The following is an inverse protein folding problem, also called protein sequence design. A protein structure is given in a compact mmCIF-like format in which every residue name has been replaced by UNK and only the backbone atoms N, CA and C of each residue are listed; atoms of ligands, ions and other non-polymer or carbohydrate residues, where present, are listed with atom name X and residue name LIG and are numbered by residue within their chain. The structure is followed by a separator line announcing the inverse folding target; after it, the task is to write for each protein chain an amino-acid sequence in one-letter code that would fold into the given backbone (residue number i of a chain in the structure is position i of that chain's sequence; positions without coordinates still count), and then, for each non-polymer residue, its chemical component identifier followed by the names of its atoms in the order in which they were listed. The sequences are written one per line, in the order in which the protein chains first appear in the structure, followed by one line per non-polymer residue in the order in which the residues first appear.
data_IF_441030288434
#
_entry.id   IF_441030288434
#
_cell.length_a   1.000
_cell.length_b   1.000
_cell.length_c   1.000
_cell.angle_alpha   90.00
_cell.angle_beta   90.00
_cell.angle_gamma   90.00
#
_symmetry.space_group_name_H-M   'P 1'
#
loop_
_entity.id
_entity.type
_entity.pdbx_description
1 polymer ?
#
# COMPACT_ATOMS: atom_id res chain seq x y z
N UNK A 1 12.27 9.88 -30.72
CA UNK A 1 10.91 9.96 -29.98
C UNK A 1 11.00 11.54 -29.08
N UNK A 2 9.85 12.56 -29.70
CA UNK A 2 9.92 14.06 -29.48
C UNK A 2 9.76 13.55 -27.56
N UNK A 3 10.49 14.59 -26.99
CA UNK A 3 10.67 13.87 -25.41
C UNK A 3 9.05 14.17 -24.89
N UNK A 4 8.31 14.89 -25.51
CA UNK A 4 6.77 15.43 -25.05
C UNK A 4 6.50 13.89 -25.10
N UNK A 5 6.64 12.87 -26.29
CA UNK A 5 6.00 11.60 -26.66
C UNK A 5 6.49 10.42 -26.04
N UNK A 6 7.58 10.60 -25.76
CA UNK A 6 8.49 9.75 -24.74
C UNK A 6 7.86 9.51 -23.66
N UNK A 7 7.31 11.19 -22.78
CA UNK A 7 6.59 10.99 -21.27
C UNK A 7 5.28 10.66 -21.45
N UNK A 8 4.58 10.75 -22.60
CA UNK A 8 3.05 10.06 -22.72
C UNK A 8 3.07 9.07 -22.77
N UNK A 9 3.92 8.37 -23.71
CA UNK A 9 4.16 6.69 -23.63
C UNK A 9 4.33 6.24 -22.26
N UNK A 10 5.27 6.75 -21.69
CA UNK A 10 6.03 6.42 -19.99
C UNK A 10 4.52 6.53 -19.30
N UNK A 11 4.02 7.35 -19.06
CA UNK A 11 2.62 7.51 -18.39
C UNK A 11 1.88 6.28 -19.11
N UNK A 12 0.70 6.48 -20.47
CA UNK A 12 0.06 5.93 -20.43
C UNK A 12 0.29 3.71 -20.03
N UNK A 13 1.90 3.99 -20.29
CA UNK A 13 2.69 2.73 -20.22
C UNK A 13 1.98 1.96 -18.89
N UNK A 14 2.62 3.30 -17.85
CA UNK A 14 2.74 2.83 -16.07
C UNK A 14 0.97 2.30 -15.47
N UNK A 15 0.29 3.32 -16.86
CA UNK A 15 -1.34 3.58 -16.19
C UNK A 15 -1.46 1.78 -17.02
N UNK A 16 -1.57 1.36 -17.84
CA UNK A 16 -1.71 0.47 -18.57
C UNK A 16 -1.08 -0.93 -17.44
N UNK A 17 -0.21 -1.08 -17.66
CA UNK A 17 0.59 -1.92 -16.28
C UNK A 17 0.32 -2.14 -14.31
N UNK A 18 -0.42 -0.57 -14.27
CA UNK A 18 -1.08 -0.68 -12.83
C UNK A 18 -2.55 -1.49 -12.48
N UNK A 19 -3.40 -1.57 -14.26
CA UNK A 19 -4.57 -2.29 -13.93
C UNK A 19 -4.25 -3.99 -14.62
N UNK A 20 -3.05 -4.42 -15.09
CA UNK A 20 -2.84 -5.84 -15.68
C UNK A 20 -2.54 -6.73 -14.18
N UNK A 21 -2.67 -6.05 -12.64
CA UNK A 21 -2.35 -7.05 -11.30
C UNK A 21 -3.75 -7.87 -12.06
N UNK A 22 -4.85 -7.04 -11.91
CA UNK A 22 -5.92 -7.80 -11.75
C UNK A 22 -6.02 -8.91 -12.66
N UNK A 23 -5.67 -9.11 -13.96
CA UNK A 23 -5.60 -9.30 -15.60
C UNK A 23 -4.53 -10.94 -14.92
N UNK A 24 -3.58 -10.68 -14.48
CA UNK A 24 -2.05 -11.38 -13.92
C UNK A 24 -2.74 -12.50 -12.66
N UNK A 25 -3.56 -12.22 -11.94
CA UNK A 25 -3.97 -12.49 -10.47
C UNK A 25 -4.90 -13.30 -10.86
N UNK A 26 -6.08 -13.91 -11.55
CA UNK A 26 -6.78 -14.68 -12.14
C UNK A 26 -6.27 -16.18 -13.16
N UNK A 27 -5.42 -15.10 -13.97
CA UNK A 27 -3.91 -16.03 -14.71
C UNK A 27 -2.99 -16.43 -13.63
N UNK A 28 -2.41 -16.47 -12.69
CA UNK A 28 -1.77 -17.00 -11.89
C UNK A 28 -2.49 -18.08 -11.01
N UNK A 29 -3.81 -17.74 -10.55
CA UNK A 29 -4.41 -18.78 -9.90
C UNK A 29 -4.87 -20.20 -10.66
N UNK A 30 -5.48 -19.20 -12.22
CA UNK A 30 -5.54 -20.84 -13.21
C UNK A 30 -4.05 -21.27 -13.39
N UNK A 31 -2.58 -20.75 -13.31
CA UNK A 31 -1.83 -21.79 -14.03
C UNK A 31 -1.42 -22.67 -12.54
N UNK A 32 -1.52 -22.09 -10.95
CA UNK A 32 -1.26 -22.91 -9.37
C UNK A 32 -2.49 -23.97 -9.81
N UNK A 33 -3.65 -23.87 -10.14
CA UNK A 33 -4.60 -24.90 -10.07
C UNK A 33 -4.60 -25.64 -11.16
N UNK A 34 -4.10 -25.56 -12.39
CA UNK A 34 -3.28 -26.52 -13.70
C UNK A 34 -2.34 -27.30 -12.91
N UNK A 35 -1.43 -26.70 -12.42
CA UNK A 35 -0.02 -27.51 -11.52
C UNK A 35 -0.36 -28.67 -10.59
N UNK A 36 -1.38 -27.92 -9.85
CA UNK A 36 -1.53 -28.80 -8.75
C UNK A 36 -2.57 -29.86 -9.53
N UNK A 37 -3.52 -30.00 -10.33
CA UNK A 37 -4.37 -31.20 -11.20
C UNK A 37 -3.35 -32.20 -11.82
N UNK A 38 -2.10 -31.29 -12.61
CA UNK A 38 -1.16 -31.91 -13.09
C UNK A 38 -0.40 -32.86 -11.67
N UNK A 39 -0.19 -32.61 -11.06
CA UNK A 39 0.41 -32.77 -9.67
C UNK A 39 0.07 -34.03 -9.04
N UNK A 40 -1.39 -33.73 -8.82
CA UNK A 40 -2.25 -34.78 -8.46
C UNK A 40 -2.40 -35.86 -9.82
N UNK A 41 -2.60 -35.87 -10.86
CA UNK A 41 -2.53 -36.67 -11.89
C UNK A 41 -1.55 -37.45 -12.07
N UNK A 42 0.02 -36.80 -11.63
CA UNK A 42 1.20 -37.54 -11.29
C UNK A 42 1.47 -38.64 -10.10
N UNK A 43 0.96 -37.75 -9.55
CA UNK A 43 0.93 -38.64 -8.08
C UNK A 43 -0.02 -39.69 -8.20
N UNK A 44 -1.48 -39.58 -8.76
CA UNK A 44 -2.36 -40.79 -8.79
C UNK A 44 -1.88 -41.80 -9.49
N UNK A 45 -1.35 -40.95 -10.55
CA UNK A 45 -0.52 -42.21 -11.86
C UNK A 45 0.95 -42.97 -11.37
N UNK A 46 1.51 -42.34 -10.09
CA UNK A 46 2.80 -42.90 -9.36
C UNK A 46 2.00 -44.54 -8.27
N UNK A 47 0.89 -43.37 -7.30
CA UNK A 47 -0.18 -44.09 -6.42
C UNK A 47 -0.52 -45.75 -7.47
N UNK A 48 -0.87 -45.67 -8.18
CA UNK A 48 -1.48 -46.23 -9.12
C UNK A 48 -0.36 -47.86 -9.72
N UNK A 49 1.02 -47.14 -9.71
CA UNK A 49 1.84 -47.93 -9.53
C UNK A 49 2.55 -48.56 -8.37
N UNK A 50 1.92 -48.52 -7.52
CA UNK A 50 2.16 -48.14 -6.13
C UNK A 50 1.10 -49.55 -5.31
N UNK A 51 0.09 -49.29 -6.35
CA UNK A 51 -1.23 -50.06 -5.29
C UNK A 51 -1.27 -51.59 -5.23
N UNK A 52 -0.24 -52.09 -5.63
CA UNK A 52 0.13 -53.49 -5.03
C UNK A 52 0.34 -53.77 -3.62
N UNK A 53 0.38 -53.03 -2.87
CA UNK A 53 0.38 -52.83 -1.13
C UNK A 53 0.00 -51.85 -0.36
N UNK A 54 -1.02 -52.31 -0.19
CA UNK A 54 -1.78 -51.08 0.88
C UNK A 54 -2.92 -49.86 1.31
N UNK A 55 -3.85 -50.66 1.79
CA UNK A 55 -5.13 -49.77 2.06
C UNK A 55 -4.87 -48.15 2.13
N UNK A 56 -6.37 -47.56 1.31
CA UNK A 56 -6.18 -46.10 1.58
C UNK A 56 -6.70 -45.83 2.64
N UNK A 57 -6.11 -44.47 3.61
CA UNK A 57 -7.01 -43.56 4.47
C UNK A 57 -7.21 -42.54 3.76
N UNK A 58 -8.38 -41.58 3.72
CA UNK A 58 -9.25 -40.47 3.00
C UNK A 58 -8.19 -39.02 2.92
N UNK A 59 -7.67 -38.43 2.16
CA UNK A 59 -7.58 -37.35 1.74
C UNK A 59 -7.32 -36.19 2.37
N UNK A 60 -5.94 -35.91 3.08
CA UNK A 60 -6.15 -34.36 3.37
C UNK A 60 -5.70 -33.43 2.18
N UNK A 61 -5.35 -34.02 1.09
CA UNK A 61 -4.19 -32.83 0.24
C UNK A 61 -5.62 -32.16 -0.87
N UNK A 62 -6.77 -31.84 -0.38
CA UNK A 62 -7.39 -31.43 -1.58
C UNK A 62 -7.24 -29.54 -1.27
N UNK A 63 -6.55 -29.21 -0.55
CA UNK A 63 -7.11 -27.99 0.31
C UNK A 63 -6.15 -26.63 0.42
N UNK A 64 -4.98 -26.89 -0.78
CA UNK A 64 -3.59 -26.11 -0.55
C UNK A 64 -3.75 -24.74 -1.43
N UNK A 65 -4.37 -24.50 -2.56
CA UNK A 65 -4.03 -23.93 -3.76
C UNK A 65 -5.53 -22.69 -4.31
N UNK A 66 -6.88 -23.13 -4.12
CA UNK A 66 -7.67 -21.66 -4.31
C UNK A 66 -7.76 -20.92 -3.19
N UNK A 67 -6.80 -21.34 -2.41
CA UNK A 67 -6.51 -20.00 -1.08
C UNK A 67 -6.26 -18.35 -1.17
N UNK A 68 -5.35 -18.32 -2.54
CA UNK A 68 -4.91 -16.95 -2.51
C UNK A 68 -6.28 -16.00 -2.99
N UNK A 69 -6.51 -16.25 -3.63
CA UNK A 69 -7.95 -15.46 -4.36
C UNK A 69 -8.85 -15.33 -3.37
N UNK A 70 -9.13 -16.31 -2.63
CA UNK A 70 -10.26 -15.96 -1.55
C UNK A 70 -9.39 -15.77 -0.34
N UNK A 71 -7.84 -15.69 0.45
CA UNK A 71 -7.55 -15.24 1.31
C UNK A 71 -7.74 -13.65 0.79
N UNK A 72 -7.39 -13.21 -0.30
CA UNK A 72 -7.20 -11.92 -0.84
C UNK A 72 -8.12 -11.59 -0.64
N UNK A 73 -9.64 -11.59 -0.78
CA UNK A 73 -11.18 -11.60 -1.07
C UNK A 73 -11.42 -11.29 0.61
N UNK A 74 -11.11 -11.76 1.72
CA UNK A 74 -10.98 -12.47 2.81
C UNK A 74 -10.25 -11.23 3.46
N UNK A 75 -9.09 -10.69 3.19
CA UNK A 75 -8.22 -9.85 3.46
C UNK A 75 -8.59 -8.62 2.99
N UNK A 76 -9.37 -8.10 1.82
CA UNK A 76 -9.89 -7.31 1.55
C UNK A 76 -11.35 -6.66 2.53
N UNK A 77 -12.01 -7.96 1.99
CA UNK A 77 -13.10 -8.06 3.72
C UNK A 77 -13.25 -7.59 4.60
N UNK A 78 -12.21 -8.31 5.08
CA UNK A 78 -11.81 -7.87 6.98
C UNK A 78 -11.11 -6.65 7.32
N UNK A 79 -9.89 -6.20 6.36
CA UNK A 79 -9.48 -5.10 6.10
C UNK A 79 -10.39 -4.10 5.88
N UNK A 80 -11.50 -4.24 5.00
CA UNK A 80 -12.11 -3.11 4.40
C UNK A 80 -13.49 -2.81 5.01
N UNK A 81 -13.87 -3.98 5.69
CA UNK A 81 -15.36 -4.33 6.74
C UNK A 81 -14.83 -3.65 8.02
N UNK A 82 -13.33 -4.13 8.89
CA UNK A 82 -13.03 -3.70 10.03
C UNK A 82 -12.68 -1.91 10.15
N UNK A 83 -12.10 -1.44 9.13
CA UNK A 83 -11.84 0.03 8.42
C UNK A 83 -13.29 0.51 8.78
N UNK A 84 -14.22 0.21 7.93
CA UNK A 84 -15.46 0.70 7.55
C UNK A 84 -16.48 0.33 8.65
N UNK A 85 -16.31 -0.21 9.78
CA UNK A 85 -17.11 -0.62 10.83
C UNK A 85 -16.75 0.25 12.11
N UNK A 86 -15.47 0.14 11.98
CA UNK A 86 -14.73 0.79 13.54
C UNK A 86 -15.03 2.63 12.74
N UNK A 87 -15.23 3.09 11.46
CA UNK A 87 -15.79 4.52 11.41
C UNK A 87 -17.09 4.29 11.22
N UNK A 88 -18.20 3.58 10.93
CA UNK A 88 -19.52 3.70 11.32
C UNK A 88 -19.84 4.04 12.87
N UNK A 89 -18.79 3.22 13.46
CA UNK A 89 -19.52 3.06 15.06
C UNK A 89 -18.41 5.02 15.69
N UNK A 90 -17.61 5.34 14.72
CA UNK A 90 -16.86 6.52 15.37
C UNK A 90 -17.88 7.76 15.02
N UNK A 91 -18.71 7.80 13.80
CA UNK A 91 -19.33 8.54 13.07
C UNK A 91 -20.61 8.88 13.36
N UNK A 92 -21.34 8.04 13.94
CA UNK A 92 -23.05 7.52 14.07
C UNK A 92 -23.07 6.79 15.63
N UNK A 93 -21.85 6.46 16.48
CA UNK A 93 -21.98 5.66 17.72
C UNK A 93 -21.10 7.07 18.54
N UNK A 94 -19.68 7.17 18.34
CA UNK A 94 -18.86 7.72 19.55
C UNK A 94 -19.03 9.64 18.70
N UNK A 95 -18.87 9.89 18.23
CA UNK A 95 -18.97 11.15 17.91
C UNK A 95 -21.04 12.05 18.35
N UNK A 96 -21.91 11.83 18.05
CA UNK A 96 -23.46 11.72 18.57
C UNK A 96 -23.13 11.72 20.11
N UNK A 97 -22.57 10.59 20.62
CA UNK A 97 -22.74 10.00 21.89
C UNK A 97 -21.89 11.08 22.68
N UNK A 98 -20.93 11.55 22.19
CA UNK A 98 -19.92 12.77 23.10
C UNK A 98 -20.70 13.93 22.53
N UNK A 99 -21.11 14.38 21.72
CA UNK A 99 -21.96 15.38 21.56
C UNK A 99 -23.47 15.22 22.36
N UNK A 100 -24.07 14.08 22.15
CA UNK A 100 -25.19 14.27 23.38
C UNK A 100 -24.98 14.15 25.00
N UNK A 101 -23.19 13.78 25.55
CA UNK A 101 -23.12 13.87 26.77
C UNK A 101 -22.78 15.65 26.86
N UNK A 102 -22.17 15.99 26.01
CA UNK A 102 -22.19 17.71 26.16
C UNK A 102 -23.22 18.28 26.38
N UNK A 103 -24.15 18.45 25.47
CA UNK A 103 -25.46 18.82 25.51
C UNK A 103 -26.37 18.26 27.06
N UNK A 104 -25.89 17.36 28.03
CA UNK A 104 -26.40 17.03 29.14
C UNK A 104 -25.88 18.11 30.03
N UNK A 105 -23.91 18.24 30.34
CA UNK A 105 -23.32 18.94 31.04
C UNK A 105 -23.59 20.23 31.01
N UNK A 106 -23.51 20.78 29.18
CA UNK A 106 -24.20 22.35 29.00
C UNK A 106 -25.21 22.66 28.53
N UNK A 107 -25.92 22.13 29.00
CA UNK A 107 -27.64 22.09 28.55
C UNK A 107 -28.14 23.45 28.87
N UNK A 108 -27.50 23.86 30.33
CA UNK A 108 -27.70 25.18 31.04
C UNK A 108 -27.63 26.45 30.19
N UNK A 109 -25.88 26.56 29.26
CA UNK A 109 -25.33 27.73 28.53
C UNK A 109 -24.83 27.21 27.24
N UNK A 110 -26.77 27.40 26.12
CA UNK A 110 -26.28 26.23 24.36
C UNK A 110 -24.95 27.40 23.65
N UNK A 111 -24.29 28.47 24.35
CA UNK A 111 -23.26 28.65 23.60
C UNK A 111 -22.39 28.26 24.02
N UNK A 112 -21.93 27.56 25.55
CA UNK A 112 -20.66 27.15 25.75
C UNK A 112 -20.45 25.65 25.14
N UNK A 113 -21.79 24.69 24.82
CA UNK A 113 -21.78 23.44 24.46
C UNK A 113 -21.62 23.76 23.12
N UNK A 114 -21.68 24.57 22.21
CA UNK A 114 -21.42 24.75 20.76
C UNK A 114 -19.89 25.00 20.94
N UNK A 115 -19.38 25.71 21.60
CA UNK A 115 -17.95 26.28 21.44
C UNK A 115 -17.34 25.10 21.84
N UNK A 116 -17.48 24.32 22.93
CA UNK A 116 -16.72 23.04 23.49
C UNK A 116 -16.74 21.89 22.04
N UNK A 117 -17.85 21.53 21.58
CA UNK A 117 -18.01 20.95 21.12
C UNK A 117 -17.21 21.20 19.16
N UNK A 118 -16.80 22.61 18.90
CA UNK A 118 -16.31 22.69 17.71
C UNK A 118 -14.68 22.77 17.99
N UNK A 119 -14.21 22.52 19.26
CA UNK A 119 -13.31 21.98 19.68
C UNK A 119 -12.52 20.76 19.60
N UNK A 120 -13.59 20.02 20.56
CA UNK A 120 -13.59 18.52 20.50
C UNK A 120 -14.05 17.88 19.12
N UNK A 121 -14.48 18.12 18.42
CA UNK A 121 -14.91 17.64 17.28
C UNK A 121 -13.51 17.19 16.11
N UNK A 122 -12.74 18.62 15.90
CA UNK A 122 -11.77 18.54 14.91
C UNK A 122 -10.53 17.68 15.70
N UNK A 123 -10.40 18.21 17.09
CA UNK A 123 -9.28 17.02 17.56
C UNK A 123 -9.68 15.44 18.14
N UNK A 124 -10.68 15.16 18.39
CA UNK A 124 -11.27 13.47 18.43
C UNK A 124 -11.09 13.03 17.02
N UNK A 125 -11.84 13.69 15.39
CA UNK A 125 -11.26 12.92 14.53
C UNK A 125 -9.93 13.31 14.20
N UNK A 126 -8.89 13.83 14.17
CA UNK A 126 -7.41 13.82 14.25
C UNK A 126 -6.91 12.81 14.86
N UNK A 127 -7.92 12.58 16.06
CA UNK A 127 -6.93 12.11 17.03
C UNK A 127 -7.19 10.08 16.44
N UNK A 128 -8.54 10.15 15.79
CA UNK A 128 -9.33 8.86 15.39
C UNK A 128 -8.87 8.65 14.24
N UNK A 129 -8.27 9.88 13.27
CA UNK A 129 -7.63 9.36 11.84
C UNK A 129 -6.09 9.01 12.29
N UNK A 130 -5.31 9.86 13.35
CA UNK A 130 -3.73 9.26 13.20
C UNK A 130 -3.42 8.10 14.34
N UNK A 131 -4.20 7.95 15.06
CA UNK A 131 -3.91 6.69 15.82
C UNK A 131 -4.58 5.76 16.02
N UNK A 132 -5.47 5.77 15.23
CA UNK A 132 -6.37 4.56 14.65
C UNK A 132 -6.33 4.11 13.35
N UNK A 133 -7.19 5.09 12.39
CA UNK A 133 -7.19 4.90 10.99
C UNK A 133 -6.20 4.58 10.69
N UNK A 134 -4.84 5.66 10.62
CA UNK A 134 -3.33 5.03 10.02
C UNK A 134 -2.54 4.20 10.39
N UNK A 135 -2.74 4.09 12.12
CA UNK A 135 -1.95 2.01 12.61
C UNK A 135 -2.96 1.17 12.04
N UNK A 136 -4.07 1.09 11.75
CA UNK A 136 -4.48 0.02 11.19
C UNK A 136 -4.40 -0.29 9.72
N UNK A 137 -4.45 1.61 9.29
CA UNK A 137 -3.35 1.12 7.58
C UNK A 137 -2.28 0.61 7.42
N UNK A 138 -1.37 1.20 8.41
CA UNK A 138 0.47 0.65 8.69
C UNK A 138 0.16 -0.86 8.59
N UNK A 139 -0.70 -1.22 9.84
CA UNK A 139 -0.80 -2.56 9.99
C UNK A 139 -1.75 -3.32 8.66
N UNK A 140 -2.92 -2.89 8.07
CA UNK A 140 -3.11 -3.90 6.96
C UNK A 140 -2.25 -3.59 5.96
N UNK A 141 -1.05 -2.60 5.57
CA UNK A 141 -0.28 -2.71 4.78
C UNK A 141 1.14 -3.93 5.44
N UNK A 142 1.20 -4.07 6.35
CA UNK A 142 2.15 -5.36 7.25
C UNK A 142 1.52 -6.87 7.41
N UNK A 143 0.33 -6.58 7.56
CA UNK A 143 -0.62 -7.92 7.20
C UNK A 143 -0.43 -8.67 5.45
N UNK A 144 -1.07 -7.29 4.81
CA UNK A 144 -0.83 -7.39 3.51
C UNK A 144 0.46 -7.80 3.21
N UNK A 145 1.51 -6.85 3.61
CA UNK A 145 2.53 -7.66 3.27
C UNK A 145 3.47 -9.19 3.40
N UNK A 146 3.23 -9.72 4.85
CA UNK A 146 3.43 -10.76 5.15
C UNK A 146 2.44 -11.95 4.29
N UNK A 147 1.18 -11.62 3.80
CA UNK A 147 0.38 -12.32 3.12
C UNK A 147 0.76 -12.51 1.92
N UNK A 148 1.28 -11.42 1.03
CA UNK A 148 1.72 -11.54 -0.18
C UNK A 148 3.30 -11.46 -0.13
N UNK A 149 4.36 -11.84 0.84
CA UNK A 149 5.54 -12.40 0.83
C UNK A 149 5.95 -13.28 0.00
N UNK A 150 4.53 -14.32 0.93
CA UNK A 150 5.24 -16.03 0.26
C UNK A 150 4.25 -16.15 -1.38
N UNK A 151 3.70 -15.21 -1.85
CA UNK A 151 3.01 -15.05 -3.42
C UNK A 151 3.96 -14.25 -3.84
N UNK A 152 4.03 -13.08 -3.57
CA UNK A 152 5.77 -12.30 -4.27
C UNK A 152 6.80 -13.23 -4.06
N UNK A 153 7.12 -13.98 -3.18
CA UNK A 153 8.27 -14.36 -3.20
C UNK A 153 8.17 -15.89 -4.03
N UNK A 154 6.83 -16.70 -4.65
CA UNK A 154 6.50 -17.59 -5.32
C UNK A 154 6.56 -17.59 -6.56
N UNK A 155 6.16 -15.64 -7.01
CA UNK A 155 6.05 -14.96 -8.49
C UNK A 155 7.50 -14.86 -8.84
N UNK A 156 8.25 -14.32 -7.60
CA UNK A 156 9.83 -13.92 -7.98
C UNK A 156 10.75 -15.46 -8.08
N UNK A 157 10.44 -16.19 -7.49
CA UNK A 157 11.54 -17.59 -7.89
C UNK A 157 10.63 -18.61 -9.02
N UNK A 158 9.68 -18.14 -9.74
CA UNK A 158 9.11 -18.27 -10.78
C UNK A 158 9.83 -17.65 -12.36
N UNK A 159 9.90 -16.38 -12.07
CA UNK A 159 10.32 -15.64 -12.91
C UNK A 159 11.87 -15.11 -12.88
N UNK A 160 12.44 -15.49 -11.87
CA UNK A 160 13.99 -14.60 -11.63
C UNK A 160 14.92 -14.99 -10.80
N UNK A 161 14.32 -16.32 -10.39
CA UNK A 161 15.38 -17.45 -9.26
C UNK A 161 14.94 -16.78 -7.70
N UNK A 162 16.49 -16.94 -6.57
CA UNK A 162 16.32 -17.21 -5.41
C UNK A 162 16.20 -15.70 -5.23
N UNK A 163 15.20 -15.13 -4.01
CA UNK A 163 15.48 -13.66 -3.40
C UNK A 163 16.26 -13.41 -2.73
N UNK A 164 17.18 -12.45 -2.59
CA UNK A 164 18.81 -12.15 -2.41
C UNK A 164 18.52 -11.50 -1.49
N UNK A 165 18.55 -12.31 0.06
CA UNK A 165 18.73 -12.12 1.25
C UNK A 165 19.09 -11.04 2.01
N UNK A 166 19.01 -10.06 2.59
CA UNK A 166 20.17 -8.69 2.75
C UNK A 166 20.58 -9.32 4.58
N UNK A 167 22.14 -9.11 3.99
CA UNK A 167 23.30 -9.50 4.44
C UNK A 167 22.82 -9.38 6.26
N UNK A 168 21.73 -8.35 6.69
CA UNK A 168 21.44 -8.14 8.08
C UNK A 168 20.37 -7.73 8.68
N UNK A 169 19.71 -8.34 9.36
CA UNK A 169 17.97 -7.96 9.54
C UNK A 169 18.20 -6.70 10.41
N UNK A 170 19.45 -6.23 10.80
CA UNK A 170 19.11 -4.59 11.35
C UNK A 170 18.62 -3.88 10.70
N UNK A 171 19.65 -4.08 9.52
CA UNK A 171 19.95 -3.35 7.85
C UNK A 171 18.72 -2.93 7.48
N UNK A 172 17.96 -3.86 7.32
CA UNK A 172 16.36 -4.32 6.89
C UNK A 172 15.61 -3.66 7.62
N UNK A 173 15.60 -3.71 8.99
CA UNK A 173 14.85 -3.01 10.16
C UNK A 173 15.05 -1.66 9.90
N UNK A 174 16.08 -1.03 9.78
CA UNK A 174 16.68 0.59 9.26
C UNK A 174 16.19 0.89 8.26
N UNK A 175 16.02 -0.01 6.93
CA UNK A 175 15.06 0.53 6.12
C UNK A 175 13.72 1.15 6.05
N UNK A 176 12.77 -0.40 6.67
CA UNK A 176 11.42 -0.25 6.84
C UNK A 176 11.18 1.02 7.59
N UNK A 177 12.05 1.08 9.18
CA UNK A 177 11.33 2.09 9.65
C UNK A 177 12.12 3.70 8.88
N UNK A 178 13.19 3.79 8.42
CA UNK A 178 13.44 4.95 7.19
C UNK A 178 12.20 5.16 5.97
N UNK A 179 11.90 3.90 5.26
CA UNK A 179 10.87 4.43 4.68
C UNK A 179 9.67 4.48 5.02
N UNK A 180 9.13 4.02 5.92
CA UNK A 180 7.81 4.30 6.99
C UNK A 180 7.67 6.08 7.53
N UNK A 181 8.90 6.18 7.93
CA UNK A 181 9.18 8.09 8.38
C UNK A 181 9.19 8.71 6.91
N UNK A 182 9.67 8.52 5.91
CA UNK A 182 9.96 8.97 4.64
C UNK A 182 8.47 8.90 3.96
N UNK A 183 8.35 8.17 4.10
CA UNK A 183 6.58 8.26 3.36
C UNK A 183 5.69 8.61 4.17
N UNK A 184 5.51 9.09 5.29
CA UNK A 184 4.38 9.53 6.31
C UNK A 184 5.06 11.27 6.32
N UNK A 185 6.17 11.52 6.37
CA UNK A 185 6.37 13.05 5.47
C UNK A 185 6.07 13.35 4.49
N UNK A 186 6.31 12.82 3.72
CA UNK A 186 6.00 12.66 2.36
C UNK A 186 4.02 12.65 1.57
N UNK A 187 3.51 12.19 2.70
CA UNK A 187 1.99 11.93 2.66
C UNK A 187 1.81 13.66 3.25
N UNK A 188 2.54 14.18 4.48
CA UNK A 188 2.40 15.55 4.91
C UNK A 188 2.13 16.40 3.95
N UNK A 189 3.47 16.52 3.38
CA UNK A 189 3.90 17.26 2.03
C UNK A 189 2.75 17.26 0.66
N UNK A 190 3.01 15.91 0.64
CA UNK A 190 1.26 16.60 -0.60
C UNK A 190 -0.17 16.97 0.24
N UNK A 191 -0.48 16.70 1.52
CA UNK A 191 -1.68 17.68 1.91
C UNK A 191 -0.99 18.75 2.37
N UNK A 192 -0.17 19.30 2.43
CA UNK A 192 0.17 20.65 2.87
C UNK A 192 -0.02 21.42 1.48
N UNK A 193 0.42 20.67 0.33
CA UNK A 193 0.66 21.27 -1.20
C UNK A 193 -0.16 21.45 -1.59
N UNK A 194 -1.52 20.65 -1.19
CA UNK A 194 -2.84 20.39 -1.63
C UNK A 194 -3.75 22.24 -1.20
N UNK A 195 -3.28 22.79 -0.05
CA UNK A 195 -3.65 23.75 0.67
C UNK A 195 -3.28 25.18 -0.26
N UNK A 196 -2.08 24.85 -1.26
CA UNK A 196 -2.10 26.15 -1.98
C UNK A 196 -3.17 26.93 -2.76
N UNK A 197 -2.77 28.40 -2.48
CA UNK A 197 -4.52 28.72 -2.78
C UNK A 197 -4.47 29.08 -4.65
N UNK A 198 -3.64 28.26 -5.31
CA UNK A 198 -4.48 28.36 -6.58
C UNK A 198 -5.15 27.01 -6.98
N UNK A 199 -6.50 27.01 -7.24
CA UNK A 199 -7.33 25.91 -7.07
C UNK A 199 -7.21 24.41 -7.91
N UNK A 200 -6.79 24.74 -9.43
CA UNK A 200 -6.43 23.94 -10.44
C UNK A 200 -4.66 23.10 -9.64
N UNK A 201 -4.04 24.38 -9.34
CA UNK A 201 -2.42 23.73 -9.08
C UNK A 201 -2.41 23.13 -7.83
N UNK A 202 -3.15 23.98 -6.94
CA UNK A 202 -3.29 22.54 -5.61
C UNK A 202 -2.94 20.91 -5.77
N UNK A 203 -4.64 21.15 -6.91
CA UNK A 203 -5.41 19.69 -6.67
C UNK A 203 -4.23 19.20 -7.76
N UNK A 204 -3.78 19.08 -9.02
CA UNK A 204 -2.83 18.34 -10.03
C UNK A 204 -1.57 18.06 -9.09
N UNK A 205 -0.75 19.41 -7.98
CA UNK A 205 0.26 19.13 -7.76
C UNK A 205 0.24 17.78 -6.78
N UNK A 206 -1.30 17.46 -5.22
CA UNK A 206 -1.50 16.53 -4.57
C UNK A 206 -1.74 15.48 -5.39
N UNK A 207 -2.37 15.48 -6.69
CA UNK A 207 -2.60 14.53 -7.46
C UNK A 207 -1.55 13.71 -7.86
N UNK A 208 -0.10 14.57 -8.04
CA UNK A 208 0.99 13.94 -8.65
C UNK A 208 1.59 13.84 -7.30
N UNK A 209 2.03 13.95 -6.49
CA UNK A 209 2.17 13.38 -4.79
C UNK A 209 1.79 12.19 -4.40
N UNK A 210 0.26 12.44 -4.63
CA UNK A 210 -0.57 10.82 -4.62
C UNK A 210 0.15 9.46 -5.36
N UNK A 211 0.25 9.76 -6.45
CA UNK A 211 1.19 8.62 -7.57
C UNK A 211 2.01 8.19 -7.49
N UNK A 212 3.06 9.11 -7.07
CA UNK A 212 4.51 9.01 -6.52
C UNK A 212 4.50 8.09 -5.66
N UNK A 213 3.39 8.39 -4.27
CA UNK A 213 3.69 7.85 -3.07
C UNK A 213 2.86 6.28 -3.40
N UNK A 214 2.09 6.08 -3.84
CA UNK A 214 1.10 5.27 -4.50
C UNK A 214 2.24 3.70 -5.50
N UNK A 215 2.98 4.45 -6.27
CA UNK A 215 3.96 4.03 -7.09
C UNK A 215 4.82 3.25 -6.07
N UNK A 216 5.65 4.60 -5.07
CA UNK A 216 6.31 3.73 -4.51
C UNK A 216 5.61 2.92 -3.15
N UNK A 217 4.89 2.77 -2.95
CA UNK A 217 4.21 1.73 -2.02
C UNK A 217 4.04 0.33 -2.78
N UNK A 218 3.56 0.25 -3.83
CA UNK A 218 3.31 -1.07 -4.77
C UNK A 218 4.80 -1.26 -5.27
N UNK A 219 5.51 -0.80 -5.62
CA UNK A 219 7.11 -1.43 -6.59
C UNK A 219 7.85 -1.54 -4.88
N UNK A 220 7.93 -1.11 -4.15
CA UNK A 220 8.38 -1.55 -2.94
C UNK A 220 8.99 -2.80 -2.40
N UNK A 221 7.32 -3.74 -2.46
CA UNK A 221 7.71 -4.95 -2.45
C UNK A 221 8.64 -5.86 -3.52
N UNK A 222 8.82 -5.40 -4.57
CA UNK A 222 9.71 -5.71 -5.66
C UNK A 222 10.98 -5.29 -5.30
N UNK A 223 11.28 -4.48 -5.10
CA UNK A 223 12.42 -3.74 -4.77
C UNK A 223 13.00 -4.36 -3.73
N UNK A 224 12.77 -4.53 -2.63
CA UNK A 224 12.87 -4.87 -1.29
C UNK A 224 13.61 -6.43 -1.98
N UNK A 225 12.62 -7.42 -2.37
CA UNK A 225 13.28 -8.25 -2.70
C UNK A 225 14.62 -8.51 -3.65
N UNK A 226 14.50 -7.35 -4.57
CA UNK A 226 16.28 -6.96 -4.92
C UNK A 226 16.90 -6.70 -4.26
N UNK A 227 17.06 -6.40 -3.14
CA UNK A 227 17.51 -5.50 -2.02
C UNK A 227 18.18 -4.23 -2.26
N UNK A 228 17.05 -3.69 -2.84
CA UNK A 228 17.52 -2.41 -3.01
C UNK A 228 17.16 -1.52 -1.61
N UNK A 229 18.22 -0.50 -1.57
CA UNK A 229 17.59 0.61 -0.06
C UNK A 229 16.98 1.68 -0.46
N UNK A 230 16.19 2.26 0.57
CA UNK A 230 14.75 3.44 -0.10
C UNK A 230 15.82 4.48 -1.10
N UNK A 231 17.32 5.01 -0.45
CA UNK A 231 17.70 5.87 -1.66
C UNK A 231 17.50 5.73 -3.03
N UNK A 232 18.25 4.55 -2.96
CA UNK A 232 18.12 4.10 -4.67
C UNK A 232 16.36 3.95 -5.05
N UNK A 233 15.46 3.06 -4.26
CA UNK A 233 13.83 3.19 -4.75
C UNK A 233 13.87 4.49 -5.51
N UNK A 234 13.89 5.74 -4.02
CA UNK A 234 13.41 7.34 -4.49
C UNK A 234 14.50 7.68 -5.47
N UNK A 235 15.39 7.74 -5.70
CA UNK A 235 15.81 8.31 -6.96
C UNK A 235 15.76 7.22 -8.07
N UNK A 236 15.13 6.23 -8.28
CA UNK A 236 14.71 5.55 -9.59
C UNK A 236 13.46 6.25 -9.94
N UNK A 237 12.30 6.16 -8.83
CA UNK A 237 10.99 7.29 -9.10
C UNK A 237 11.68 8.48 -9.66
N UNK A 238 12.07 9.31 -8.72
CA UNK A 238 12.28 10.70 -9.08
C UNK A 238 12.72 10.87 -10.89
N UNK A 239 13.91 9.74 -11.14
CA UNK A 239 14.46 10.47 -13.06
C UNK A 239 13.39 9.27 -13.27
N UNK A 240 12.68 8.49 -13.18
CA UNK A 240 11.63 8.05 -13.69
C UNK A 240 10.02 7.91 -13.92
N UNK A 241 9.68 9.63 -13.09
CA UNK A 241 8.65 9.85 -12.83
C UNK A 241 7.39 10.16 -13.74
N UNK A 242 8.01 10.00 -15.33
CA UNK A 242 6.20 10.14 -15.53
C UNK A 242 5.57 8.28 -15.98
N UNK A 243 6.23 7.17 -15.75
CA UNK A 243 6.03 5.95 -15.62
C UNK A 243 5.18 6.10 -14.56
N UNK A 244 6.08 6.20 -13.19
CA UNK A 244 5.16 6.13 -11.91
C UNK A 244 4.16 7.04 -11.86
N UNK A 245 4.21 8.07 -12.45
CA UNK A 245 2.85 9.26 -12.51
C UNK A 245 1.45 8.34 -13.11
N UNK A 246 2.35 7.68 -14.03
CA UNK A 246 1.03 6.91 -15.02
C UNK A 246 0.37 5.46 -13.97
N UNK A 247 1.49 4.58 -13.15
CA UNK A 247 1.17 3.50 -12.38
C UNK A 247 0.13 3.93 -11.49
N UNK A 248 0.89 4.92 -10.57
CA UNK A 248 -0.12 5.66 -9.27
C UNK A 248 -1.62 6.34 -9.66
N UNK A 249 -1.66 6.88 -10.62
CA UNK A 249 -2.76 7.65 -11.06
C UNK A 249 -3.98 6.97 -10.69
N UNK A 250 -4.89 5.27 -11.34
CA UNK A 250 -5.26 5.30 -11.15
C UNK A 250 -6.42 4.84 -9.70
N UNK A 251 -5.06 4.58 -8.79
CA UNK A 251 -5.50 4.15 -7.53
C UNK A 251 -5.63 6.00 -6.87
N UNK A 252 -5.11 6.86 -7.05
CA UNK A 252 -5.05 8.06 -6.46
C UNK A 252 -6.08 8.71 -6.69
N UNK A 253 -6.05 9.00 -8.28
CA UNK A 253 -8.10 8.94 -8.35
C UNK A 253 -8.96 8.81 -8.04
N UNK A 254 -8.93 6.96 -7.98
CA UNK A 254 -10.36 6.36 -6.98
C UNK A 254 -9.66 6.36 -5.59
N UNK A 255 -9.47 6.75 -4.91
CA UNK A 255 -8.90 7.12 -2.95
C UNK A 255 -9.42 8.63 -3.24
N UNK A 256 -9.20 9.78 -4.78
CA UNK A 256 -10.07 11.49 -4.21
C UNK A 256 -11.29 10.94 -4.58
N UNK A 257 -12.10 10.28 -5.09
CA UNK A 257 -13.74 10.48 -5.10
C UNK A 257 -14.44 10.98 -3.83
N UNK A 258 -14.29 9.79 -3.07
CA UNK A 258 -14.93 9.59 -2.13
C UNK A 258 -14.67 11.05 -0.95
N UNK A 259 -15.27 12.07 -0.64
CA UNK A 259 -15.40 12.79 0.36
C UNK A 259 -14.72 13.15 1.61
N UNK A 260 -14.51 11.31 1.92
CA UNK A 260 -14.54 11.12 3.76
C UNK A 260 -13.22 10.51 3.35
N UNK A 261 -12.22 10.73 3.87
CA UNK A 261 -10.62 10.34 4.27
C UNK A 261 -10.62 8.56 4.82
N UNK A 262 -11.63 8.22 5.30
CA UNK A 262 -12.03 7.04 5.91
C UNK A 262 -12.55 6.06 4.06
N UNK A 263 -13.72 6.73 3.49
CA UNK A 263 -13.50 5.98 2.32
C UNK A 263 -13.05 5.89 1.35
N UNK A 264 -12.04 6.78 1.41
CA UNK A 264 -10.44 6.57 0.23
C UNK A 264 -9.89 5.79 1.24
N UNK A 265 -9.59 5.29 2.23
CA UNK A 265 -8.91 4.79 3.23
C UNK A 265 -9.32 2.75 2.71
N UNK A 266 -10.48 2.91 2.91
CA UNK A 266 -11.23 1.98 2.21
C UNK A 266 -11.16 1.56 0.75
N UNK A 267 -11.07 1.96 -0.06
CA UNK A 267 -11.19 1.79 -1.47
C UNK A 267 -9.61 1.76 -1.87
N UNK A 268 -8.81 2.70 -0.98
CA UNK A 268 -7.35 2.32 -0.88
C UNK A 268 -6.81 0.68 -0.91
N UNK A 269 -7.28 0.70 0.62
CA UNK A 269 -7.32 -1.33 0.85
C UNK A 269 -7.43 -2.16 -0.24
N UNK A 270 -8.79 -1.85 -0.22
CA UNK A 270 -9.51 -3.01 -1.44
C UNK A 270 -8.48 -3.30 -2.48
N UNK A 271 -8.22 -2.15 -3.42
CA UNK A 271 -7.09 -1.96 -4.67
C UNK A 271 -6.23 -2.10 -4.60
N UNK A 272 -5.33 -1.76 -3.27
CA UNK A 272 -4.13 -1.97 -2.89
C UNK A 272 -3.45 -3.35 -2.99
N UNK A 273 -3.71 -4.01 -2.87
CA UNK A 273 -3.19 -5.43 -3.00
C UNK A 273 -3.11 -5.80 -4.64
N UNK A 274 -3.50 -5.00 -5.50
CA UNK A 274 -3.41 -4.97 -6.84
C UNK A 274 -2.87 -4.60 -7.47
N UNK A 275 -2.72 -3.48 -6.89
CA UNK A 275 -0.79 -2.61 -7.41
C UNK A 275 0.09 -3.17 -6.57
N UNK A 276 0.07 -3.73 -5.97
CA UNK A 276 1.12 -4.79 -5.50
C UNK A 276 1.77 -6.24 -6.58
N UNK A 277 0.88 -7.09 -6.52
CA UNK A 277 0.92 -7.40 -7.99
C UNK A 277 0.99 -6.71 -9.35
N UNK A 278 0.76 -5.94 -9.60
CA UNK A 278 0.84 -5.38 -10.88
C UNK A 278 2.41 -4.62 -10.60
N UNK A 279 2.88 -3.97 -9.55
CA UNK A 279 4.48 -3.43 -9.63
C UNK A 279 5.16 -5.04 -9.86
N UNK A 280 4.78 -5.83 -9.04
CA UNK A 280 5.87 -7.01 -9.61
C UNK A 280 6.19 -7.57 -10.96
N UNK A 281 5.20 -7.35 -11.29
CA UNK A 281 5.46 -7.94 -12.57
C UNK A 281 5.90 -6.75 -13.73
N UNK A 282 5.40 -5.79 -13.46
CA UNK A 282 5.58 -4.62 -13.85
C UNK A 282 6.79 -4.55 -14.55
N UNK A 283 7.33 -3.86 -15.89
CA UNK A 283 8.67 -3.47 -15.92
C UNK A 283 8.81 -1.89 -16.57
N UNK A 284 9.25 -1.20 -15.22
CA UNK A 284 8.97 0.36 -15.51
C UNK A 284 9.70 0.92 -16.87
N UNK A 285 9.37 2.03 -17.66
CA UNK A 285 9.62 2.39 -18.75
C UNK A 285 10.51 3.36 -17.79
N UNK A 286 12.18 3.19 -18.55
CA UNK A 286 13.12 4.30 -17.97
C UNK A 286 13.92 4.97 -19.73
N UNK A 287 14.64 6.46 -18.51
CA UNK A 287 15.30 7.17 -19.74
C UNK A 287 14.19 8.17 -21.05
N UNK A 288 12.91 8.09 -20.45
CA UNK A 288 12.23 8.86 -21.20
C UNK A 288 12.45 10.47 -21.14
N UNK A 289 12.91 10.96 -19.69
CA UNK A 289 12.83 12.45 -19.40
C UNK A 289 13.92 12.55 -18.78
N UNK A 290 15.48 13.52 -19.24
CA UNK A 290 15.96 13.79 -18.29
C UNK A 290 16.19 14.76 -16.98
N UNK A 291 14.75 15.28 -16.77
CA UNK A 291 14.39 15.97 -16.05
C UNK A 291 14.14 15.08 -14.39
N UNK A 292 14.86 15.26 -13.56
CA UNK A 292 14.28 14.47 -12.36
C UNK A 292 13.99 15.57 -11.27
N UNK A 293 12.46 15.00 -10.71
CA UNK A 293 11.24 15.66 -10.33
C UNK A 293 11.72 14.98 -8.56
N UNK A 294 12.20 16.26 -7.83
CA UNK A 294 12.96 15.87 -6.62
C UNK A 294 11.76 16.50 -5.08
N UNK A 295 10.98 15.54 -5.63
CA UNK A 295 10.27 15.93 -4.87
C UNK A 295 10.39 15.08 -3.48
N UNK A 296 10.76 14.17 -3.35
CA UNK A 296 11.14 13.09 -2.53
C UNK A 296 12.23 13.84 -1.68
N UNK A 297 13.24 15.35 -1.74
CA UNK A 297 14.30 16.00 -1.48
C UNK A 297 13.99 16.89 0.21
N UNK A 298 13.08 17.36 -0.38
CA UNK A 298 12.80 17.81 1.49
C UNK A 298 12.62 16.83 1.93
N UNK A 299 11.95 16.19 2.26
CA UNK A 299 11.51 14.80 2.95
C UNK A 299 12.57 14.04 3.37
N UNK A 300 13.58 13.61 2.56
CA UNK A 300 14.95 12.92 2.74
C UNK A 300 15.68 14.02 4.18
N UNK A 301 15.64 15.23 3.70
CA UNK A 301 15.95 16.37 4.32
C UNK A 301 15.66 16.17 6.01
N UNK A 302 14.27 16.36 5.91
CA UNK A 302 13.36 16.27 7.29
C UNK A 302 13.87 14.85 7.96
N UNK A 303 13.92 13.85 7.66
CA UNK A 303 13.94 12.61 8.13
C UNK A 303 15.42 12.30 8.62
N UNK A 304 16.52 12.96 7.72
CA UNK A 304 17.74 13.17 8.28
C UNK A 304 18.03 13.54 9.46
N UNK A 305 17.51 14.87 9.36
CA UNK A 305 17.25 15.89 10.65
C UNK A 305 16.92 15.47 11.99
N UNK A 306 15.86 14.79 11.57
CA UNK A 306 15.20 13.93 12.75
C UNK A 306 15.85 12.72 13.73
N UNK A 307 16.32 11.79 12.40
CA UNK A 307 17.49 10.91 12.54
C UNK A 307 18.46 11.14 13.09
N UNK A 308 18.90 12.69 12.81
CA UNK A 308 20.48 12.33 13.32
C UNK A 308 20.20 13.20 15.02
N UNK A 309 18.89 14.00 15.31
CA UNK A 309 18.53 14.30 16.59
C UNK A 309 18.53 13.54 17.25
N UNK A 310 17.99 12.44 16.77
CA UNK A 310 17.27 11.41 17.96
C UNK A 310 18.76 10.33 18.51
N UNK A 311 19.03 9.86 17.31
CA UNK A 311 20.14 9.16 17.59
C UNK A 311 21.62 9.51 18.20
N UNK A 312 22.14 11.30 18.01
CA UNK A 312 23.25 11.71 18.37
C UNK A 312 22.69 12.16 20.20
N UNK A 313 21.57 12.61 20.40
CA UNK A 313 21.28 12.50 21.85
C UNK A 313 21.31 10.98 22.58
N UNK A 314 21.42 9.96 21.89
CA UNK A 314 21.79 8.33 22.86
C UNK A 314 23.03 8.21 22.70
N UNK A 315 24.03 8.46 21.90
CA UNK A 315 25.61 8.09 22.33
C UNK A 315 25.95 9.70 23.07
N UNK A 316 25.53 9.95 23.54
CA UNK A 316 25.68 11.59 24.45
C UNK A 316 25.47 11.49 26.02
N UNK A 317 24.83 10.24 26.41
CA UNK A 317 24.35 9.74 28.07
C UNK A 317 25.15 9.01 28.10
#
# INVERSE_FOLDING_TARGET
MNSVTGIIYAICRGFIDSLKGTVVLFYMDKQINKKLVDKDKCLSRTELRKRDLITPSPSKYKQRESMVLMRTIQCCALNGGVFWLSIQIFEFGLLPFVKYLLTIIFGHSPGMGLTVWSWIHPFLSLTFGTIWVLPLFLLSRIVNSLWFQDIANSAYRYRQGRPMLLSSVSKLIADMLFSILVQALFLGQGMLVSKVPLPPLGDILALVHMCLLYALYAFEYKWFNMGWELHRRLTFIEGNWPYFLGFGMPLAVLTQLPNSYVVSGCVFSILFPLFIISGNEAEPVTGVCDCQLKLFSPVIAIANTLFNKTIGRVNKR
#
